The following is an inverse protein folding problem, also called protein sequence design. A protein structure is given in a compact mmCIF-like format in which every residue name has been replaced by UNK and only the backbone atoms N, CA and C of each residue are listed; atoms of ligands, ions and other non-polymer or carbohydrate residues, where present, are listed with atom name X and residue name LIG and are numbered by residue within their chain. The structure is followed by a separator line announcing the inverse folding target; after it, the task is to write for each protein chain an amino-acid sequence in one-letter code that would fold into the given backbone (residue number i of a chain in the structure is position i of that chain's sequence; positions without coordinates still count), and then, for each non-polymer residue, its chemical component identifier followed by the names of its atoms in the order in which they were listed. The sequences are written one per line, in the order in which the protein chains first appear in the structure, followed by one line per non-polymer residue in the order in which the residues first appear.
data_IF_145760968315
#
_entry.id   IF_145760968315
#
_cell.length_a   1.000
_cell.length_b   1.000
_cell.length_c   1.000
_cell.angle_alpha   90.00
_cell.angle_beta   90.00
_cell.angle_gamma   90.00
#
_symmetry.space_group_name_H-M   'P 1'
#
loop_
_entity.id
_entity.type
_entity.pdbx_description
1 polymer ?
#
# COMPACT_ATOMS: atom_id res chain seq x y z
N UNK A 1 -2.59 7.48 0.38
CA UNK A 1 -1.47 6.79 1.04
C UNK A 1 -0.41 8.33 0.88
N UNK A 2 0.31 9.03 1.73
CA UNK A 2 0.51 10.25 1.41
C UNK A 2 2.26 10.15 1.29
N UNK A 3 2.65 9.34 0.96
CA UNK A 3 4.29 8.76 0.22
C UNK A 3 4.54 8.72 -1.30
N UNK A 4 5.52 9.46 -1.54
CA UNK A 4 5.99 9.74 -2.79
C UNK A 4 6.09 8.61 -3.34
N UNK A 5 5.64 8.05 -4.44
CA UNK A 5 5.65 6.31 -5.21
C UNK A 5 7.61 6.81 -5.00
N UNK A 6 7.95 7.07 -5.64
CA UNK A 6 9.50 6.79 -5.87
C UNK A 6 10.20 6.78 -4.22
N UNK A 7 9.45 6.51 -3.21
CA UNK A 7 9.74 6.65 -1.61
C UNK A 7 9.23 5.27 -0.89
N UNK A 8 8.26 4.78 -1.37
CA UNK A 8 7.09 3.41 -1.16
C UNK A 8 7.92 2.62 -0.59
N UNK A 9 9.33 1.95 -1.67
CA UNK A 9 9.91 1.04 -1.15
C UNK A 9 10.42 1.23 0.23
N UNK A 10 11.36 1.94 0.53
CA UNK A 10 11.60 2.21 1.69
C UNK A 10 11.03 2.27 2.64
N UNK A 11 9.59 3.39 2.55
CA UNK A 11 8.95 2.90 3.43
C UNK A 11 8.25 1.66 3.91
N UNK A 12 8.23 0.67 2.95
CA UNK A 12 7.76 -0.38 3.28
C UNK A 12 8.85 -1.32 3.62
N UNK A 13 10.46 -1.27 3.67
CA UNK A 13 11.33 -1.89 3.82
C UNK A 13 11.42 -1.62 5.75
N UNK A 14 11.35 -0.26 6.34
CA UNK A 14 11.38 -0.04 7.23
C UNK A 14 10.18 -0.24 7.77
N UNK A 15 8.62 -0.37 7.87
CA UNK A 15 7.38 -1.01 8.16
C UNK A 15 7.66 -2.71 8.42
N UNK A 16 8.31 -3.35 7.07
CA UNK A 16 8.55 -4.73 7.53
C UNK A 16 9.62 -4.64 8.31
N UNK A 17 10.64 -4.13 9.13
CA UNK A 17 11.37 -4.32 9.51
C UNK A 17 11.22 -4.14 11.33
N UNK A 18 9.99 -3.88 11.38
CA UNK A 18 8.92 -2.92 12.83
C UNK A 18 8.64 -4.03 13.00
N UNK A 19 7.79 -5.19 12.14
CA UNK A 19 6.75 -6.42 12.31
C UNK A 19 7.57 -7.66 12.58
N UNK A 20 6.79 -8.53 13.71
CA UNK A 20 7.35 -9.61 13.99
C UNK A 20 7.44 -10.34 13.26
N UNK A 21 7.97 -11.36 12.60
CA UNK A 21 8.06 -12.62 12.22
C UNK A 21 6.49 -12.99 11.82
N UNK A 22 6.17 -13.13 10.67
CA UNK A 22 4.69 -13.64 10.26
C UNK A 22 3.72 -12.76 10.88
N UNK A 23 3.94 -11.75 11.05
CA UNK A 23 3.13 -10.78 11.42
C UNK A 23 1.76 -10.04 10.56
N UNK A 24 0.37 -10.26 10.81
CA UNK A 24 -0.43 -9.92 9.74
C UNK A 24 -0.81 -8.36 9.76
N UNK A 25 -0.49 -7.10 8.48
CA UNK A 25 -1.35 -6.11 8.84
C UNK A 25 -2.24 -5.91 8.02
N UNK A 26 -2.85 -4.51 7.81
CA UNK A 26 -3.66 -4.22 7.05
C UNK A 26 -3.40 -2.81 6.22
N UNK A 27 -3.19 -2.86 5.08
CA UNK A 27 -3.10 -2.01 4.21
C UNK A 27 -4.20 -1.15 2.99
N UNK A 28 -4.34 0.19 2.93
CA UNK A 28 -5.74 0.96 2.54
C UNK A 28 -5.44 1.98 1.77
N UNK A 29 -5.35 2.02 0.25
CA UNK A 29 -4.79 3.58 -0.12
C UNK A 29 -5.76 3.64 -1.82
N UNK A 30 -5.91 4.76 -1.72
CA UNK A 30 -6.66 5.12 -3.02
C UNK A 30 -6.09 4.60 -4.57
N UNK A 31 -7.36 3.68 -5.31
CA UNK A 31 -7.03 3.28 -6.47
C UNK A 31 -6.48 4.81 -7.40
N UNK A 32 -6.33 4.56 -8.45
CA UNK A 32 -5.87 5.36 -9.93
C UNK A 32 -4.20 5.10 -10.38
N UNK A 33 -3.84 6.26 -11.02
CA UNK A 33 -2.77 6.22 -11.29
C UNK A 33 -1.80 7.76 -11.43
N UNK A 34 -0.78 7.47 -11.45
CA UNK A 34 -0.35 9.04 -11.40
C UNK A 34 -0.26 9.30 -9.85
N UNK A 35 0.61 10.21 -9.12
CA UNK A 35 0.44 11.41 -7.51
C UNK A 35 -0.05 12.87 -7.94
N UNK A 36 -0.98 13.09 -7.28
CA UNK A 36 -1.51 14.40 -6.99
C UNK A 36 -1.58 15.00 -5.85
N UNK A 37 -1.40 16.41 -5.64
CA UNK A 37 -2.16 17.11 -4.65
C UNK A 37 -4.15 17.04 -4.67
N UNK A 38 -4.59 16.59 -3.65
CA UNK A 38 -6.00 16.62 -3.87
C UNK A 38 -6.46 18.02 -3.29
N UNK A 39 -7.34 18.80 -4.44
CA UNK A 39 -7.58 20.05 -4.61
C UNK A 39 -8.33 20.64 -3.43
N UNK A 40 -9.71 19.70 -3.19
CA UNK A 40 -9.77 19.88 -1.60
C UNK A 40 -9.11 19.71 -0.55
N UNK A 41 -8.41 18.88 -0.05
CA UNK A 41 -7.77 18.62 1.18
C UNK A 41 -6.23 19.17 1.05
N UNK A 42 -5.66 19.53 0.00
CA UNK A 42 -4.17 20.05 0.08
C UNK A 42 -3.23 18.97 -0.12
N UNK A 43 -3.73 17.43 0.37
CA UNK A 43 -3.07 16.47 0.42
C UNK A 43 -2.06 15.44 -0.60
N UNK A 44 -0.90 15.77 -0.48
CA UNK A 44 -0.43 14.72 -1.88
C UNK A 44 -1.30 13.01 -1.23
N UNK A 45 -1.42 12.64 -2.48
CA UNK A 45 -1.84 11.18 -2.78
C UNK A 45 -0.86 10.00 -3.75
N UNK A 46 -0.58 9.62 -3.55
CA UNK A 46 -0.08 8.38 -4.02
C UNK A 46 -0.70 7.02 -4.81
N UNK A 47 -1.38 7.06 -6.52
CA UNK A 47 -2.61 6.46 -6.54
C UNK A 47 -1.90 5.03 -7.21
N UNK A 48 -2.48 4.12 -6.97
CA UNK A 48 -1.65 2.43 -7.75
C UNK A 48 -3.02 2.22 -8.62
N UNK A 49 -2.80 1.23 -9.23
CA UNK A 49 -3.53 -0.05 -9.73
C UNK A 49 -3.36 -1.19 -8.73
N UNK A 50 -4.66 -1.94 -8.64
CA UNK A 50 -4.54 -3.36 -7.44
C UNK A 50 -3.13 -4.29 -8.51
N UNK A 51 -3.06 -4.09 -9.35
CA UNK A 51 -1.83 -4.99 -9.92
C UNK A 51 -0.20 -4.64 -9.85
N UNK A 52 -0.52 -3.17 -9.63
CA UNK A 52 0.64 -2.64 -9.13
C UNK A 52 0.85 -2.70 -7.78
N UNK A 53 0.06 -2.41 -7.01
CA UNK A 53 0.48 -2.20 -5.15
C UNK A 53 1.11 -3.77 -4.97
N UNK A 54 -0.02 -4.74 -5.63
CA UNK A 54 0.41 -6.33 -5.25
C UNK A 54 1.63 -7.03 -5.30
N UNK A 55 2.09 -6.12 -6.35
CA UNK A 55 3.89 -6.27 -7.28
C UNK A 55 4.60 -5.70 -6.31
N UNK A 56 4.01 -4.90 -5.85
CA UNK A 56 5.19 -3.70 -4.75
C UNK A 56 5.08 -3.88 -3.01
N UNK A 57 4.30 -4.61 -2.79
CA UNK A 57 4.31 -5.35 -1.25
C UNK A 57 4.90 -6.66 -1.72
N UNK A 58 4.47 -7.59 -2.73
CA UNK A 58 5.50 -8.76 -2.62
C UNK A 58 7.14 -8.57 -2.62
N UNK A 59 6.89 -7.78 -3.60
CA UNK A 59 8.54 -6.95 -3.81
C UNK A 59 9.41 -6.54 -2.59
N UNK A 60 8.49 -6.37 -1.95
CA UNK A 60 9.12 -5.73 -0.34
C UNK A 60 9.00 -6.93 0.58
N UNK A 61 8.28 -7.76 0.38
CA UNK A 61 8.43 -9.14 1.60
C UNK A 61 7.42 -9.43 2.26
N UNK A 62 6.64 -8.73 2.09
CA UNK A 62 4.95 -8.76 1.95
C UNK A 62 4.56 -9.82 1.15
N UNK A 63 3.78 -10.72 1.82
CA UNK A 63 2.77 -12.02 1.48
C UNK A 63 1.06 -11.14 1.64
N UNK A 64 0.52 -11.04 0.10
CA UNK A 64 -0.80 -10.94 0.22
C UNK A 64 -1.87 -11.80 0.46
N UNK A 65 -2.54 -11.73 1.92
CA UNK A 65 -2.90 -12.68 2.16
C UNK A 65 -4.84 -12.61 1.63
N UNK A 66 -5.09 -11.69 1.46
CA UNK A 66 -6.16 -11.24 0.42
C UNK A 66 -6.55 -9.77 0.32
N UNK A 67 -6.68 -9.41 -1.22
CA UNK A 67 -7.30 -8.32 -1.55
C UNK A 67 -8.39 -7.86 -1.64
N UNK A 68 -9.27 -7.09 -1.64
CA UNK A 68 -10.20 -6.01 -2.27
C UNK A 68 -10.44 -4.59 -2.63
N UNK A 69 -11.10 -4.24 -3.64
CA UNK A 69 -11.31 -2.73 -3.58
C UNK A 69 -12.96 -2.39 -3.51
N UNK A 70 -13.10 -1.25 -2.84
CA UNK A 70 -14.25 -0.43 -2.24
C UNK A 70 -14.17 0.86 -2.39
N UNK A 71 -15.66 0.92 -2.96
CA UNK A 71 -16.27 2.51 -3.40
C UNK A 71 -16.17 3.37 -1.88
N UNK A 72 -15.81 4.02 -1.58
CA UNK A 72 -15.62 5.06 -0.65
C UNK A 72 -16.81 6.06 -1.61
N UNK A 73 -17.25 7.13 -1.00
CA UNK A 73 -17.62 8.49 -1.58
C UNK A 73 -17.30 8.81 -2.82
N UNK A 74 -16.29 8.83 -2.98
CA UNK A 74 -15.64 9.62 -4.31
C UNK A 74 -14.58 8.46 -5.31
N UNK A 75 -13.98 7.69 -3.96
CA UNK A 75 -12.79 7.39 -4.72
C UNK A 75 -12.87 5.55 -4.80
N UNK A 76 -12.34 5.23 -5.16
CA UNK A 76 -11.82 3.75 -5.26
C UNK A 76 -11.30 3.40 -4.40
N UNK A 77 -11.23 2.55 -2.91
CA UNK A 77 -10.14 2.08 -2.69
C UNK A 77 -9.25 0.36 -2.76
N UNK A 78 -8.38 0.33 -2.65
CA UNK A 78 -7.40 -0.99 -2.53
C UNK A 78 -7.36 -1.00 -0.92
N UNK A 79 -7.85 -2.41 -0.46
CA UNK A 79 -7.23 -3.18 0.82
C UNK A 79 -6.89 -4.14 0.94
N UNK A 80 -5.67 -4.61 1.18
CA UNK A 80 -5.12 -5.53 1.54
C UNK A 80 -4.92 -6.10 2.80
N UNK A 81 -4.77 -7.60 3.02
CA UNK A 81 -4.35 -7.99 4.14
C UNK A 81 -2.76 -8.46 4.06
N UNK A 82 -1.54 -8.19 4.56
CA UNK A 82 -0.24 -8.34 4.42
C UNK A 82 -0.18 -9.07 5.45
N UNK A 83 1.23 -10.07 5.25
CA UNK A 83 2.02 -11.18 6.42
C UNK A 83 3.30 -10.65 6.08
N UNK A 84 3.94 -10.31 7.12
CA UNK A 84 5.42 -10.08 6.67
C UNK A 84 6.31 -11.52 6.42
N UNK A 85 6.84 -11.91 5.46
CA UNK A 85 7.46 -13.03 5.19
C UNK A 85 8.58 -13.02 6.03
N UNK A 86 8.89 -14.18 6.77
CA UNK A 86 9.94 -14.45 8.16
C UNK A 86 11.03 -14.43 6.88
N UNK A 87 12.15 -13.20 7.81
CA UNK A 87 13.82 -12.90 7.32
C UNK A 87 14.49 -14.63 7.40
N UNK A 88 14.60 -14.93 6.37
CA UNK A 88 15.82 -15.90 6.08
C UNK A 88 16.94 -15.79 6.34
#
# INVERSE_FOLDING_TARGET
MHIPKNTIDKALQIIRTQIKPNGIGFISLKAGADEREDSETGRWFSYYSLKEFKKLLEKNGFEVIKQKTRKGERDWWLCYWVKTKANV
#
